data_IF_627704279642
#
_entry.id   IF_627704279642
#
_cell.length_a   1.000
_cell.length_b   1.000
_cell.length_c   1.000
_cell.angle_alpha   90.00
_cell.angle_beta   90.00
_cell.angle_gamma   90.00
#
_symmetry.space_group_name_H-M   'P 1'
#
loop_
_entity.id
_entity.type
_entity.pdbx_description
1 polymer ?
#
# COMPACT_ATOMS: atom_id res chain seq x y z
N UNK A 1 -7.92 -22.54 -9.28
CA UNK A 1 -9.04 -21.92 -9.90
C UNK A 1 -7.87 -20.95 -10.95
N UNK A 2 -8.95 -21.46 -12.33
CA UNK A 2 -8.06 -20.92 -13.60
C UNK A 2 -8.21 -19.58 -14.06
N UNK A 3 -7.23 -19.04 -14.58
CA UNK A 3 -6.93 -17.48 -15.14
C UNK A 3 -6.38 -17.84 -16.72
N UNK A 4 -6.71 -16.88 -17.44
CA UNK A 4 -6.04 -16.20 -18.42
C UNK A 4 -5.45 -14.84 -18.79
N UNK A 5 -4.20 -15.02 -18.74
CA UNK A 5 -3.92 -13.55 -19.36
C UNK A 5 -3.18 -13.62 -20.85
N UNK A 6 -3.89 -12.55 -21.29
CA UNK A 6 -4.12 -12.21 -23.01
C UNK A 6 -3.13 -11.22 -23.36
N UNK A 7 -1.72 -11.08 -23.77
CA UNK A 7 -1.43 -10.07 -24.45
C UNK A 7 -2.31 -9.70 -26.05
N UNK A 8 -2.95 -8.54 -26.08
CA UNK A 8 -3.10 -7.77 -27.25
C UNK A 8 -1.98 -7.35 -27.75
N UNK A 9 -1.96 -8.01 -29.40
CA UNK A 9 -1.06 -6.87 -30.32
C UNK A 9 0.71 -6.90 -29.49
N UNK A 10 0.62 -8.36 -29.11
CA UNK A 10 2.42 -8.24 -28.79
C UNK A 10 3.58 -8.33 -29.43
N UNK A 11 4.47 -7.74 -29.36
CA UNK A 11 5.63 -7.07 -29.92
C UNK A 11 6.52 -8.05 -30.46
N UNK A 12 6.41 -9.32 -29.85
CA UNK A 12 7.74 -10.51 -29.39
C UNK A 12 6.86 -11.26 -30.46
N UNK A 13 5.67 -10.97 -30.86
CA UNK A 13 4.64 -11.80 -32.10
C UNK A 13 3.52 -12.61 -31.32
N UNK A 14 2.78 -12.97 -32.16
CA UNK A 14 2.11 -14.40 -31.45
C UNK A 14 2.49 -15.80 -30.52
N UNK A 15 2.45 -15.92 -29.43
CA UNK A 15 2.52 -17.00 -28.80
C UNK A 15 3.98 -17.26 -28.35
N UNK A 16 4.71 -16.02 -28.23
CA UNK A 16 5.94 -15.73 -27.48
C UNK A 16 6.22 -14.59 -26.55
N UNK A 17 6.44 -14.75 -25.24
CA UNK A 17 7.09 -13.34 -24.29
C UNK A 17 8.24 -13.87 -24.08
N UNK A 18 9.17 -12.43 -24.21
CA UNK A 18 10.42 -12.52 -23.55
C UNK A 18 10.54 -13.25 -21.86
N UNK A 19 11.29 -13.39 -21.49
CA UNK A 19 11.81 -14.05 -20.27
C UNK A 19 11.71 -13.30 -19.43
N UNK A 20 12.65 -11.88 -19.47
CA UNK A 20 12.76 -11.22 -18.70
C UNK A 20 11.25 -9.94 -18.54
N UNK A 21 10.42 -10.37 -19.31
CA UNK A 21 8.97 -9.80 -19.16
C UNK A 21 7.98 -10.81 -18.19
N UNK A 22 7.99 -11.87 -18.93
CA UNK A 22 7.12 -12.31 -17.52
C UNK A 22 7.70 -12.61 -16.65
N UNK A 23 9.06 -12.76 -16.09
CA UNK A 23 9.32 -12.26 -14.42
C UNK A 23 9.11 -10.90 -14.22
N UNK A 24 9.44 -9.88 -14.85
CA UNK A 24 8.66 -8.41 -14.54
C UNK A 24 7.28 -8.76 -14.44
N UNK A 25 6.11 -9.30 -14.94
CA UNK A 25 4.71 -9.51 -14.79
C UNK A 25 4.65 -10.19 -13.76
N UNK A 26 5.02 -11.33 -13.76
CA UNK A 26 5.22 -12.68 -12.43
C UNK A 26 4.89 -11.79 -11.10
N UNK A 27 6.30 -10.98 -11.25
CA UNK A 27 6.57 -9.93 -10.06
C UNK A 27 4.97 -9.09 -9.47
N UNK A 28 4.80 -8.47 -10.28
CA UNK A 28 4.69 -7.18 -10.28
C UNK A 28 2.72 -7.88 -9.73
N UNK A 29 2.42 -8.98 -10.38
CA UNK A 29 0.79 -10.01 -9.79
C UNK A 29 1.60 -9.86 -8.49
N UNK A 30 2.27 -10.65 -8.50
CA UNK A 30 3.02 -11.56 -6.84
C UNK A 30 2.94 -10.49 -5.67
N UNK A 31 3.30 -9.03 -5.64
CA UNK A 31 3.56 -8.12 -5.14
C UNK A 31 2.12 -7.10 -4.47
N UNK A 32 1.43 -7.16 -5.90
CA UNK A 32 -0.52 -6.58 -6.13
C UNK A 32 -1.36 -7.20 -5.13
N UNK A 33 -1.13 -8.70 -5.48
CA UNK A 33 -1.67 -9.66 -4.82
C UNK A 33 -1.61 -10.10 -3.09
N UNK A 34 0.12 -9.79 -2.93
CA UNK A 34 0.42 -9.65 -1.61
C UNK A 34 -0.11 -8.22 -0.68
N UNK A 35 0.24 -7.67 -1.59
CA UNK A 35 -0.06 -5.78 -0.91
C UNK A 35 -1.73 -5.85 -0.61
N UNK A 36 -2.66 -6.44 -1.50
CA UNK A 36 -3.75 -6.66 -1.54
C UNK A 36 -4.69 -7.57 -0.51
N UNK A 37 -3.83 -8.58 0.15
CA UNK A 37 -3.99 -9.23 0.70
C UNK A 37 -3.87 -9.23 1.78
N UNK A 38 -2.66 -8.02 2.43
CA UNK A 38 -1.96 -7.40 3.53
C UNK A 38 -3.42 -6.47 3.99
N UNK A 39 -3.60 -5.27 2.84
CA UNK A 39 -4.21 -4.51 3.16
C UNK A 39 -5.89 -4.99 4.16
N UNK A 40 -6.30 -5.84 3.66
CA UNK A 40 -7.55 -6.61 3.74
C UNK A 40 -7.27 -7.25 5.59
N UNK A 41 -5.94 -8.01 5.89
CA UNK A 41 -5.96 -8.66 6.76
C UNK A 41 -5.65 -7.78 7.88
N UNK A 42 -4.68 -6.63 7.32
CA UNK A 42 -4.25 -5.69 8.18
C UNK A 42 -4.29 -4.11 8.25
N UNK A 43 -4.79 -3.65 6.99
CA UNK A 43 -5.21 -2.62 6.74
C UNK A 43 -4.43 -1.82 6.63
N UNK A 44 -3.02 -2.22 5.83
CA UNK A 44 -2.13 -1.55 5.34
C UNK A 44 -1.29 -2.60 4.22
N UNK A 45 -1.19 -2.13 3.10
CA UNK A 45 -0.16 -3.10 2.03
C UNK A 45 0.76 -3.66 1.91
N UNK A 46 1.62 -2.39 2.83
CA UNK A 46 3.28 -3.16 3.09
C UNK A 46 3.43 -3.04 4.54
N UNK A 47 3.64 -3.88 5.75
CA UNK A 47 4.20 -4.34 7.17
C UNK A 47 5.74 -4.31 6.89
N UNK A 48 6.31 -3.75 8.31
CA UNK A 48 7.64 -3.76 8.45
C UNK A 48 7.75 -5.09 9.63
N UNK A 49 8.78 -5.94 8.73
CA UNK A 49 8.92 -7.35 9.46
C UNK A 49 9.38 -8.52 8.15
N UNK A 50 9.74 -9.18 9.04
CA UNK A 50 9.73 -10.74 8.08
C UNK A 50 8.29 -11.60 7.45
N UNK A 51 8.07 -11.98 6.69
CA UNK A 51 6.95 -12.22 5.83
C UNK A 51 6.19 -13.53 6.65
N UNK A 52 5.45 -13.83 6.55
CA UNK A 52 4.89 -15.06 7.07
C UNK A 52 5.13 -16.16 6.53
N UNK A 53 5.91 -17.58 5.89
CA UNK A 53 5.91 -18.22 5.32
C UNK A 53 4.49 -18.79 4.77
N UNK A 54 3.57 -18.91 5.95
CA UNK A 54 2.33 -19.21 5.71
C UNK A 54 1.15 -17.73 4.55
N UNK A 55 1.78 -17.08 4.89
CA UNK A 55 1.23 -16.32 3.37
C UNK A 55 2.17 -16.49 1.49
N UNK A 56 3.37 -16.79 1.83
CA UNK A 56 3.83 -17.30 1.05
C UNK A 56 3.09 -18.05 -0.05
N UNK A 57 2.64 -19.14 1.07
CA UNK A 57 2.11 -20.79 0.10
C UNK A 57 0.46 -19.91 -0.39
N UNK A 58 -0.16 -18.94 0.41
CA UNK A 58 -1.27 -18.94 0.34
C UNK A 58 -1.52 -17.62 -1.23
N UNK A 59 -0.58 -17.24 -1.58
CA UNK A 59 0.10 -16.28 -2.82
C UNK A 59 0.23 -16.93 -3.62
N UNK A 60 0.70 -18.75 -3.74
CA UNK A 60 1.40 -19.00 -4.94
C UNK A 60 0.58 -19.21 -6.06
N UNK A 61 0.74 -19.01 -7.34
CA UNK A 61 0.12 -19.13 -8.51
C UNK A 61 1.16 -19.28 -9.41
N UNK A 62 0.72 -20.06 -10.19
CA UNK A 62 1.38 -21.72 -10.78
C UNK A 62 1.23 -21.20 -12.16
N UNK A 63 2.04 -21.19 -13.49
CA UNK A 63 2.45 -20.67 -14.87
C UNK A 63 2.38 -21.99 -15.29
N UNK A 64 0.61 -22.68 -15.84
CA UNK A 64 0.27 -24.01 -16.44
C UNK A 64 0.51 -24.22 -18.10
N UNK A 65 0.99 -23.00 -18.64
CA UNK A 65 1.18 -23.06 -19.99
C UNK A 65 1.30 -22.08 -20.66
N UNK A 66 1.36 -21.92 -22.14
CA UNK A 66 1.66 -20.50 -23.23
C UNK A 66 0.90 -21.09 -24.45
N UNK A 67 -0.27 -20.79 -24.48
CA UNK A 67 -1.19 -20.72 -25.34
C UNK A 67 -0.40 -20.27 -26.79
N UNK A 68 -0.33 -20.90 -28.20
CA UNK A 68 -0.02 -20.63 -29.69
C UNK A 68 -1.42 -19.54 -30.45
N UNK A 69 -0.84 -18.98 -31.12
CA UNK A 69 -2.58 -17.82 -31.54
C UNK A 69 -2.34 -16.37 -31.04
N UNK A 70 -2.10 -16.02 -30.22
CA UNK A 70 -2.09 -15.06 -29.42
C UNK A 70 -1.47 -15.23 -28.14
N UNK A 71 -0.26 -14.20 -27.24
CA UNK A 71 0.40 -14.29 -26.46
C UNK A 71 -0.71 -14.83 -25.21
N UNK A 72 -0.39 -15.93 -24.42
CA UNK A 72 -2.09 -16.00 -23.38
C UNK A 72 -0.99 -17.10 -22.74
N UNK A 73 -1.25 -16.71 -21.51
CA UNK A 73 -0.28 -17.04 -20.63
C UNK A 73 -1.84 -17.58 -19.51
N UNK A 74 -1.19 -19.48 -19.39
CA UNK A 74 -2.50 -20.12 -18.45
C UNK A 74 -2.15 -19.87 -17.30
N UNK A 75 -2.61 -19.57 -16.00
CA UNK A 75 -2.24 -19.28 -14.68
C UNK A 75 -3.45 -20.14 -13.74
N UNK A 76 -2.81 -21.04 -12.93
CA UNK A 76 -3.30 -21.59 -11.70
C UNK A 76 -3.25 -21.22 -10.23
N UNK A 77 -3.96 -21.14 -9.36
CA UNK A 77 -4.12 -21.08 -8.04
C UNK A 77 -4.99 -21.28 -7.08
N UNK A 78 -4.91 -21.59 -6.03
CA UNK A 78 -6.20 -21.79 -5.08
C UNK A 78 -6.51 -20.63 -4.51
N UNK A 79 -7.89 -21.02 -3.33
CA UNK A 79 -8.15 -20.12 -3.25
C UNK A 79 -7.53 -19.82 -1.52
N UNK A 80 -7.82 -18.77 -0.81
CA UNK A 80 -7.18 -18.32 0.24
C UNK A 80 -7.75 -19.38 1.37
N UNK A 81 -9.03 -19.59 1.15
CA UNK A 81 -9.91 -20.49 2.07
C UNK A 81 -8.95 -21.81 1.98
N UNK A 82 -8.66 -22.13 0.96
CA UNK A 82 -8.28 -23.80 1.26
C UNK A 82 -6.42 -23.81 1.69
N UNK A 83 -5.92 -22.22 1.76
CA UNK A 83 -4.04 -22.19 1.53
C UNK A 83 -4.10 -21.46 3.37
N UNK A 84 -4.83 -21.08 3.60
CA UNK A 84 -4.80 -20.03 5.06
C UNK A 84 -5.51 -20.72 6.05
N UNK A 85 -5.55 -21.65 6.32
CA UNK A 85 -6.61 -22.83 7.25
C UNK A 85 -5.65 -22.27 8.75
N UNK A 86 -7.06 -21.80 9.41
CA UNK A 86 -6.80 -21.22 10.97
C UNK A 86 -6.98 -20.03 10.61
N UNK A 87 -6.98 -18.93 10.13
CA UNK A 87 -7.02 -17.34 9.99
C UNK A 87 -8.59 -17.25 9.57
N UNK A 88 -9.09 -16.84 11.35
CA UNK A 88 -10.23 -16.23 11.00
C UNK A 88 -10.58 -15.25 10.18
N UNK A 89 -10.74 -15.51 9.03
CA UNK A 89 -11.55 -14.32 7.77
C UNK A 89 -12.56 -13.38 9.38
N UNK A 90 -12.68 -12.48 9.17
CA UNK A 90 -13.90 -11.65 9.37
C UNK A 90 -15.32 -11.96 9.20
N UNK A 91 -16.19 -12.59 9.60
CA UNK A 91 -17.42 -12.38 9.13
C UNK A 91 -18.20 -11.24 8.70
N UNK A 92 -17.98 -10.16 9.45
CA UNK A 92 -18.42 -8.51 8.87
C UNK A 92 -18.10 -7.97 7.69
N UNK A 93 -19.02 -8.37 7.03
CA UNK A 93 -18.57 -7.83 5.07
C UNK A 93 -19.81 -6.97 4.87
N UNK A 94 -19.29 -6.06 4.43
CA UNK A 94 -19.92 -5.42 3.31
C UNK A 94 -20.70 -6.20 2.33
N UNK A 95 -22.35 -5.90 2.28
CA UNK A 95 -23.17 -6.86 1.31
C UNK A 95 -22.68 -6.57 -0.63
N UNK A 96 -22.30 -7.50 -0.89
CA UNK A 96 -21.74 -7.90 -2.80
C UNK A 96 -20.28 -8.30 -2.20
N UNK A 97 -19.16 -8.05 -1.57
CA UNK A 97 -18.28 -8.92 -1.61
C UNK A 97 -18.06 -10.72 -1.72
N UNK A 98 -17.32 -11.17 -2.38
CA UNK A 98 -16.75 -12.30 -2.10
C UNK A 98 -16.18 -12.37 -0.77
N UNK A 99 -16.68 -13.46 -0.24
CA UNK A 99 -15.43 -13.65 1.42
C UNK A 99 -14.22 -14.06 0.70
N UNK A 100 -13.23 -13.53 1.34
CA UNK A 100 -12.24 -13.33 1.28
C UNK A 100 -11.53 -14.76 1.02
N UNK A 101 -12.14 -15.77 1.95
CA UNK A 101 -11.77 -17.36 2.49
C UNK A 101 -11.95 -17.49 0.21
N UNK A 102 -13.23 -17.18 -0.40
CA UNK A 102 -13.54 -17.47 -1.73
C UNK A 102 -12.31 -16.90 -2.53
N UNK A 103 -11.57 -15.68 -2.37
CA UNK A 103 -10.85 -15.21 -3.57
C UNK A 103 -9.58 -15.77 -3.79
N UNK A 104 -8.78 -15.53 -4.39
CA UNK A 104 -7.45 -16.30 -4.65
C UNK A 104 -6.44 -14.91 -4.90
N UNK A 105 -5.35 -15.02 -5.32
CA UNK A 105 -4.29 -13.92 -5.64
C UNK A 105 -4.37 -13.12 -6.77
N UNK A 106 -4.75 -14.20 -7.71
CA UNK A 106 -5.38 -13.67 -8.77
C UNK A 106 -6.74 -12.86 -9.19
N UNK A 107 -7.66 -13.30 -7.75
CA UNK A 107 -8.54 -12.20 -8.29
C UNK A 107 -8.45 -11.00 -7.20
N UNK A 108 -7.38 -10.90 -6.21
CA UNK A 108 -7.00 -9.57 -5.18
C UNK A 108 -6.70 -9.03 -6.59
N UNK A 109 -5.82 -9.55 -7.25
CA UNK A 109 -5.11 -8.80 -7.92
C UNK A 109 -5.83 -7.78 -9.33
N UNK A 110 -6.75 -8.78 -9.92
CA UNK A 110 -7.45 -8.13 -10.81
C UNK A 110 -8.97 -7.16 -10.15
N UNK A 111 -8.78 -7.69 -8.50
CA UNK A 111 -10.13 -6.97 -7.83
C UNK A 111 -9.30 -5.22 -7.74
N UNK A 112 -8.10 -5.28 -7.59
CA UNK A 112 -7.71 -3.90 -6.41
C UNK A 112 -7.29 -3.18 -7.98
N UNK A 113 -7.08 -3.83 -9.26
CA UNK A 113 -6.58 -3.42 -10.74
C UNK A 113 -8.28 -2.49 -10.70
N UNK A 114 -9.24 -3.28 -10.66
CA UNK A 114 -10.70 -2.30 -10.97
C UNK A 114 -11.07 -1.58 -10.02
N UNK A 115 -10.69 -1.78 -8.93
CA UNK A 115 -11.00 -0.47 -8.16
C UNK A 115 -9.80 0.84 -7.81
N UNK A 116 -8.66 0.98 -8.20
CA UNK A 116 -7.92 1.70 -8.57
C UNK A 116 -8.40 2.29 -10.33
N UNK A 117 -9.19 1.48 -11.02
CA UNK A 117 -9.29 2.29 -12.13
C UNK A 117 -10.60 3.07 -12.22
N UNK A 118 -11.60 2.39 -11.62
CA UNK A 118 -12.94 2.75 -11.61
C UNK A 118 -13.26 4.00 -10.44
N UNK A 119 -11.92 4.17 -9.64
CA UNK A 119 -11.77 5.47 -9.00
C UNK A 119 -13.63 5.81 -8.20
N UNK A 120 -14.18 5.03 -7.99
CA UNK A 120 -15.61 5.14 -7.50
C UNK A 120 -15.80 4.38 -6.07
N UNK A 121 -15.58 2.77 -6.33
CA UNK A 121 -15.87 1.33 -5.23
C UNK A 121 -14.07 1.28 -4.66
N UNK A 122 -14.42 0.77 -3.56
CA UNK A 122 -13.65 -0.01 -2.19
C UNK A 122 -12.14 1.16 -2.24
N UNK A 123 -12.57 2.01 -2.38
CA UNK A 123 -10.68 2.97 -1.81
C UNK A 123 -10.32 2.64 -0.61
N UNK A 124 -11.30 2.02 0.22
CA UNK A 124 -10.72 1.66 0.97
C UNK A 124 -9.74 0.50 1.66
N UNK A 125 -9.66 -0.36 0.30
CA UNK A 125 -8.27 -1.06 -0.09
C UNK A 125 -7.38 -0.77 -0.93
N UNK A 126 -7.16 0.87 -1.32
CA UNK A 126 -5.77 1.04 -1.74
C UNK A 126 -5.17 2.06 -1.00
N UNK A 127 -3.98 1.75 -0.77
CA UNK A 127 -2.62 3.03 0.16
C UNK A 127 -1.94 3.30 -1.78
N UNK A 128 -0.87 3.83 -0.77
CA UNK A 128 -0.06 4.47 -1.20
C UNK A 128 0.78 3.73 -2.24
N UNK A 129 1.02 2.91 -1.54
CA UNK A 129 2.20 1.66 -1.67
C UNK A 129 1.85 0.68 -2.89
N UNK A 130 0.31 0.20 -2.45
CA UNK A 130 -0.02 -0.81 -3.07
C UNK A 130 -0.53 0.10 -4.85
N UNK A 131 -0.39 1.24 -5.16
CA UNK A 131 -0.67 1.71 -6.31
C UNK A 131 0.59 2.39 -7.06
N UNK A 132 1.43 2.55 -6.23
CA UNK A 132 2.82 1.99 -6.43
C UNK A 132 3.10 0.70 -7.59
N UNK A 133 2.68 -0.39 -7.02
CA UNK A 133 3.14 -1.53 -7.47
C UNK A 133 1.74 -1.38 -8.92
N UNK A 134 0.92 -0.93 -8.87
CA UNK A 134 0.23 -1.21 -9.91
C UNK A 134 0.54 -0.19 -10.85
N UNK A 135 1.07 1.00 -10.83
CA UNK A 135 1.82 2.21 -11.42
C UNK A 135 3.18 1.62 -11.72
N UNK A 136 3.95 0.47 -11.39
CA UNK A 136 4.82 0.02 -11.64
C UNK A 136 4.27 -0.79 -13.02
N UNK A 137 3.79 -1.72 -13.01
CA UNK A 137 2.74 -2.61 -14.43
C UNK A 137 3.16 -1.59 -15.44
N UNK A 138 3.03 -0.48 -15.77
CA UNK A 138 4.26 0.23 -16.89
C UNK A 138 4.82 -0.06 -17.77
N UNK A 139 5.86 -0.81 -16.91
CA UNK A 139 7.37 -1.68 -17.14
C UNK A 139 7.37 -2.42 -18.03
N UNK A 140 5.75 -3.60 -17.32
CA UNK A 140 5.53 -4.79 -18.36
C UNK A 140 5.13 -4.61 -20.00
N UNK A 141 4.85 -3.52 -20.12
CA UNK A 141 4.51 -2.70 -22.04
C UNK A 141 5.33 -2.69 -22.40
N UNK A 142 5.92 -3.38 -24.12
CA UNK A 142 6.39 -3.18 -24.84
C UNK A 142 6.38 -1.65 -25.72
N UNK A 143 5.19 -1.99 -25.94
CA UNK A 143 4.79 -0.93 -27.28
C UNK A 143 3.42 0.01 -26.67
N UNK A 144 2.98 1.17 -27.17
CA UNK A 144 1.94 1.49 -26.57
C UNK A 144 0.09 0.87 -26.98
N UNK A 145 0.53 0.52 -28.23
CA UNK A 145 -0.49 -0.27 -28.54
C UNK A 145 -1.31 -1.85 -27.96
N UNK A 146 -0.05 -2.27 -26.91
CA UNK A 146 -0.37 -3.31 -26.63
C UNK A 146 -1.94 -2.92 -25.25
N UNK A 147 -2.19 -4.24 -24.93
CA UNK A 147 -3.45 -4.60 -23.76
C UNK A 147 -3.09 -5.29 -22.99
N UNK A 148 -3.47 -5.77 -21.68
CA UNK A 148 -3.32 -6.73 -21.07
C UNK A 148 -5.23 -7.43 -21.25
N UNK A 149 -5.44 -8.51 -21.37
CA UNK A 149 -6.68 -9.10 -20.37
C UNK A 149 -6.40 -10.66 -19.74
N UNK A 150 -7.13 -10.08 -18.32
CA UNK A 150 -6.59 -10.70 -17.63
C UNK A 150 -8.52 -11.57 -17.14
N UNK A 151 -8.38 -12.28 -17.15
CA UNK A 151 -9.74 -13.63 -17.38
C UNK A 151 -9.73 -14.74 -16.33
N UNK A 152 -11.06 -14.79 -15.89
CA UNK A 152 -11.36 -16.50 -15.62
C UNK A 152 -12.83 -16.81 -15.72
N UNK A 153 -12.81 -17.93 -16.08
CA UNK A 153 -13.88 -19.27 -17.03
C UNK A 153 -15.29 -18.33 -15.94
N UNK A 154 -15.39 -16.68 -16.38
CA UNK A 154 -16.83 -15.94 -16.16
C UNK A 154 -17.22 -15.85 -14.48
N UNK A 155 -16.48 -16.05 -14.00
CA UNK A 155 -16.69 -15.66 -12.27
C UNK A 155 -16.20 -14.56 -12.12
N UNK A 156 -15.56 -13.99 -12.54
CA UNK A 156 -15.34 -12.23 -11.98
C UNK A 156 -15.45 -11.17 -13.41
N UNK A 157 -15.74 -10.00 -13.57
CA UNK A 157 -15.04 -9.10 -14.07
C UNK A 157 -14.31 -9.58 -15.22
N UNK A 158 -14.21 -9.40 -16.39
CA UNK A 158 -12.58 -9.16 -17.25
C UNK A 158 -11.88 -7.88 -16.68
N UNK A 159 -10.42 -7.68 -16.52
CA UNK A 159 -9.83 -6.83 -16.34
C UNK A 159 -8.95 -6.79 -17.65
N UNK A 160 -9.32 -5.06 -18.23
CA UNK A 160 -8.71 -5.02 -19.07
C UNK A 160 -7.64 -3.20 -18.60
N UNK A 161 -6.32 -3.40 -19.26
CA UNK A 161 -5.36 -2.78 -18.55
C UNK A 161 -4.61 -2.47 -20.02
N UNK A 162 -4.51 -0.84 -20.45
CA UNK A 162 -4.46 -0.60 -21.13
C UNK A 162 -2.90 0.95 -20.71
N UNK A 163 -1.56 0.76 -20.97
CA UNK A 163 -0.78 1.64 -20.50
C UNK A 163 -1.40 3.30 -20.38
N UNK A 164 -2.31 3.83 -21.41
CA UNK A 164 -2.76 4.92 -20.90
C UNK A 164 -3.76 5.14 -19.58
N UNK A 165 -4.66 3.86 -19.33
CA UNK A 165 -5.48 4.18 -18.21
C UNK A 165 -4.47 3.82 -17.00
N UNK A 166 -2.77 3.54 -16.68
CA UNK A 166 -2.04 3.53 -15.78
C UNK A 166 -2.22 5.27 -15.34
N UNK A 167 -2.03 5.83 -16.24
CA UNK A 167 -1.87 7.27 -15.97
C UNK A 167 -3.42 7.77 -14.62
N UNK A 168 -4.33 7.43 -14.52
CA UNK A 168 -5.31 7.19 -13.59
C UNK A 168 -4.51 6.90 -12.14
N UNK A 169 -3.92 5.59 -12.48
CA UNK A 169 -3.79 5.02 -11.46
C UNK A 169 -2.33 6.28 -10.38
N UNK A 170 -1.79 6.82 -11.04
CA UNK A 170 -0.68 7.48 -11.53
C UNK A 170 -0.88 8.83 -10.25
N UNK A 171 -1.94 9.35 -10.90
CA UNK A 171 -2.73 11.12 -10.41
C UNK A 171 -2.87 10.28 -9.05
N UNK A 172 -4.26 9.18 -9.24
CA UNK A 172 -4.98 8.78 -7.83
C UNK A 172 -3.52 8.44 -6.69
N UNK A 173 -1.63 7.96 -7.09
CA UNK A 173 -1.39 7.68 -6.28
C UNK A 173 -0.59 9.14 -5.66
N UNK A 174 -0.46 9.94 -6.79
CA UNK A 174 0.44 11.28 -5.97
C UNK A 174 -0.57 11.86 -5.16
N UNK A 175 -1.67 11.60 -5.34
CA UNK A 175 -2.48 12.28 -4.58
C UNK A 175 -2.89 12.20 -3.10
N UNK A 176 -1.93 11.25 -2.68
CA UNK A 176 -2.12 10.61 -1.29
C UNK A 176 -0.57 11.32 -0.48
N UNK A 177 -0.82 11.17 0.51
CA UNK A 177 0.51 11.54 1.51
C UNK A 177 1.41 10.51 1.10
N UNK A 178 2.52 10.50 1.65
CA UNK A 178 3.42 9.39 2.19
C UNK A 178 3.03 9.16 3.87
N UNK A 179 3.24 8.09 3.56
CA UNK A 179 3.40 7.15 5.06
C UNK A 179 3.84 8.09 6.32
N UNK A 180 3.37 8.59 7.48
CA UNK A 180 3.93 9.31 8.38
C UNK A 180 4.02 9.30 9.62
N UNK A 181 5.15 9.16 10.79
CA UNK A 181 5.55 8.73 11.87
C UNK A 181 4.51 9.95 12.57
N UNK A 182 3.80 9.48 13.61
CA UNK A 182 3.06 10.41 14.33
C UNK A 182 3.03 9.59 15.84
N UNK A 183 2.85 10.89 16.73
CA UNK A 183 2.77 10.20 17.93
C UNK A 183 1.08 10.83 18.12
N UNK A 184 0.09 9.62 18.66
CA UNK A 184 -1.27 10.64 19.31
C UNK A 184 -1.68 10.27 20.60
N UNK A 185 -2.30 10.91 20.77
CA UNK A 185 -2.82 10.24 22.68
C UNK A 185 -4.43 10.40 22.22
N UNK A 186 -5.16 9.32 23.29
CA UNK A 186 -6.26 9.32 23.18
C UNK A 186 -6.54 7.35 23.63
N UNK A 187 -8.17 7.25 23.94
CA UNK A 187 -8.68 6.06 24.57
C UNK A 187 -8.58 4.99 23.73
N UNK A 188 -8.07 3.80 24.11
CA UNK A 188 -8.03 2.93 23.40
C UNK A 188 -9.69 2.21 23.48
N UNK A 189 -10.35 2.67 22.46
CA UNK A 189 -11.80 2.17 22.64
C UNK A 189 -12.05 0.43 22.13
N UNK A 190 -10.95 -0.48 21.33
CA UNK A 190 -11.31 -1.11 20.89
C UNK A 190 -9.90 -2.02 20.73
N UNK A 191 -9.51 -3.35 21.26
CA UNK A 191 -8.16 -4.70 20.84
C UNK A 191 -9.00 -5.40 20.75
N UNK A 192 -8.90 -6.10 19.35
CA UNK A 192 -8.88 -7.09 18.84
C UNK A 192 -7.76 -8.53 18.71
N UNK A 193 -7.38 -8.99 19.54
CA UNK A 193 -6.62 -10.14 19.75
C UNK A 193 -6.09 -11.02 18.55
N UNK A 194 -7.36 -11.56 17.68
CA UNK A 194 -7.20 -12.40 17.15
C UNK A 194 -6.57 -11.64 15.49
N UNK A 195 -7.01 -10.75 15.21
CA UNK A 195 -6.68 -9.71 14.13
C UNK A 195 -5.95 -8.38 14.14
N UNK A 196 -5.06 -8.33 15.64
CA UNK A 196 -3.98 -7.29 15.94
C UNK A 196 -4.79 -5.79 15.70
N UNK A 197 -5.80 -5.59 15.86
CA UNK A 197 -6.72 -4.54 15.32
C UNK A 197 -6.75 -3.74 16.79
N UNK A 198 -6.38 -2.37 16.56
CA UNK A 198 -6.38 -1.59 17.60
C UNK A 198 -7.58 -0.25 17.20
N UNK A 199 -8.36 0.31 18.05
CA UNK A 199 -9.00 1.92 18.09
C UNK A 199 -8.68 2.63 19.45
N UNK A 200 -8.31 3.77 18.68
CA UNK A 200 -7.87 4.76 19.53
C UNK A 200 -8.53 6.06 19.31
N UNK A 201 -9.71 6.71 19.98
CA UNK A 201 -10.32 7.27 20.48
C UNK A 201 -9.47 9.24 21.00
N UNK A 202 -9.71 9.76 19.94
CA UNK A 202 -9.32 10.63 20.69
C UNK A 202 -9.58 12.16 20.33
N UNK A 203 -9.54 13.43 20.46
CA UNK A 203 -10.44 14.43 20.72
C UNK A 203 -11.10 14.68 19.33
N UNK A 204 -9.99 14.21 18.06
CA UNK A 204 -10.55 14.66 16.43
C UNK A 204 -10.73 13.61 15.97
N UNK A 205 -11.28 12.45 16.81
CA UNK A 205 -11.78 11.31 15.80
C UNK A 205 -11.16 10.42 16.18
N UNK A 206 -12.01 9.36 15.36
CA UNK A 206 -11.45 7.55 16.12
C UNK A 206 -10.76 7.68 14.90
N UNK A 207 -9.18 6.97 15.52
CA UNK A 207 -8.57 6.23 14.43
C UNK A 207 -8.19 4.84 14.12
N UNK A 208 -8.74 3.79 13.67
CA UNK A 208 -8.32 2.73 13.54
C UNK A 208 -6.97 2.07 12.93
N UNK A 209 -6.33 1.22 13.42
CA UNK A 209 -5.64 0.44 12.99
C UNK A 209 -4.99 -0.62 13.22
N UNK A 210 -3.81 -1.52 13.51
CA UNK A 210 -3.39 -2.49 13.74
C UNK A 210 -2.22 -2.55 14.85
N UNK A 211 -1.79 -3.37 15.56
CA UNK A 211 -0.33 -3.85 16.36
C UNK A 211 0.27 -4.14 15.22
N UNK A 212 1.82 -3.79 15.42
CA UNK A 212 3.24 -4.19 15.06
C UNK A 212 3.57 -5.48 15.17
N UNK A 213 3.71 -6.50 14.28
CA UNK A 213 4.29 -7.57 15.07
C UNK A 213 5.61 -7.73 16.07
N UNK A 214 5.85 -6.78 16.38
CA UNK A 214 7.04 -6.51 17.17
C UNK A 214 6.70 -5.92 18.82
N UNK A 215 4.81 -5.61 18.41
CA UNK A 215 4.85 -5.26 20.02
C UNK A 215 4.26 -6.44 20.34
N UNK A 216 4.47 -6.59 21.72
CA UNK A 216 3.79 -7.37 22.69
C UNK A 216 2.24 -7.45 23.30
N UNK A 217 1.81 -8.04 23.03
CA UNK A 217 0.22 -7.90 22.97
C UNK A 217 -0.60 -8.36 24.65
N UNK A 218 -0.02 -8.63 25.35
CA UNK A 218 0.09 -8.61 26.68
C UNK A 218 0.45 -7.17 27.14
N UNK A 219 1.33 -6.59 27.15
CA UNK A 219 1.42 -5.01 27.70
C UNK A 219 0.15 -4.04 26.75
N UNK A 220 -0.25 -4.13 25.18
CA UNK A 220 -0.82 -3.26 24.77
C UNK A 220 -2.36 -3.80 25.70
N UNK A 221 -2.83 -4.99 26.28
CA UNK A 221 -3.78 -5.29 26.56
C UNK A 221 -4.37 -4.38 28.01
N UNK A 222 -3.16 -3.86 28.55
CA UNK A 222 -3.26 -3.35 29.60
C UNK A 222 -4.09 -1.79 29.16
N UNK A 223 -3.96 -1.57 28.62
CA UNK A 223 -4.35 -0.26 27.87
C UNK A 223 -5.72 -0.16 27.68
N UNK A 224 -6.69 -1.24 27.59
CA UNK A 224 -7.50 -1.49 26.86
C UNK A 224 -8.75 -0.23 27.84
N UNK A 225 -9.80 0.24 27.38
CA UNK A 225 -10.20 1.26 27.63
C UNK A 225 -9.29 2.65 28.82
N UNK A 226 -8.37 2.43 28.57
CA UNK A 226 -7.67 3.50 29.23
C UNK A 226 -7.18 4.75 28.03
N UNK A 227 -6.90 5.70 28.91
CA UNK A 227 -6.38 6.94 27.68
C UNK A 227 -4.38 6.20 27.77
N UNK A 228 -3.89 5.95 26.67
CA UNK A 228 -2.48 5.86 26.21
C UNK A 228 -1.87 6.71 24.85
N UNK A 229 -0.80 6.85 25.16
CA UNK A 229 -0.09 8.06 24.12
C UNK A 229 0.73 6.84 23.10
N UNK A 230 -0.18 6.85 21.76
CA UNK A 230 0.71 5.54 20.69
C UNK A 230 1.50 6.37 19.82
N UNK A 231 2.20 5.50 19.59
CA UNK A 231 3.79 5.89 18.61
C UNK A 231 2.80 5.29 17.46
N UNK A 232 3.29 5.24 15.65
CA UNK A 232 2.68 4.45 15.11
C UNK A 232 3.36 5.02 13.61
N UNK A 233 3.04 4.65 12.72
CA UNK A 233 3.08 4.97 11.27
C UNK A 233 1.79 5.02 10.76
N UNK A 234 1.46 6.03 10.00
CA UNK A 234 -0.24 6.42 9.47
C UNK A 234 -0.07 6.33 8.27
N UNK A 235 -0.69 5.56 7.18
CA UNK A 235 -1.42 5.15 6.16
C UNK A 235 -2.32 6.02 5.49
N UNK A 236 -2.04 6.65 4.75
CA UNK A 236 -3.47 7.46 4.10
C UNK A 236 -4.20 6.51 2.83
N UNK A 237 -5.30 6.63 2.66
CA UNK A 237 -5.98 5.98 2.14
C UNK A 237 -7.11 6.89 1.04
N UNK A 238 -7.62 6.81 0.08
CA UNK A 238 -8.38 7.84 -1.14
C UNK A 238 -9.62 7.66 -0.21
N UNK A 239 -9.58 9.23 -0.33
CA UNK A 239 -11.27 9.14 0.67
C UNK A 239 -10.96 9.98 2.07
N UNK A 240 -9.46 10.35 2.18
CA UNK A 240 -9.37 10.77 3.24
C UNK A 240 -9.06 9.97 4.35
N UNK A 241 -9.50 8.63 4.30
CA UNK A 241 -9.40 7.72 5.31
C UNK A 241 -8.08 7.53 6.06
N UNK A 242 -7.77 6.88 7.10
CA UNK A 242 -6.43 7.06 7.77
C UNK A 242 -6.29 5.75 8.60
N UNK A 243 -4.94 4.62 8.57
CA UNK A 243 -5.12 3.38 9.55
C UNK A 243 -3.53 3.80 9.83
N UNK A 244 -3.24 3.43 11.71
CA UNK A 244 -1.66 3.53 11.77
C UNK A 244 -1.83 1.94 12.18
N UNK A 245 -0.52 1.76 11.98
CA UNK A 245 0.37 0.59 12.64
C UNK A 245 1.13 1.32 13.67
N UNK A 246 0.42 0.69 14.76
CA UNK A 246 0.48 0.86 16.44
C UNK A 246 2.29 0.52 16.59
N UNK A 247 3.29 1.11 16.50
CA UNK A 247 4.86 0.38 16.67
C UNK A 247 5.06 0.63 18.51
N UNK A 248 4.35 1.51 19.30
CA UNK A 248 4.66 1.65 20.55
C UNK A 248 3.20 2.49 21.27
N UNK A 249 2.83 1.75 22.61
CA UNK A 249 2.01 2.78 23.16
C UNK A 249 2.24 2.38 24.74
N UNK A 250 2.16 3.49 25.33
CA UNK A 250 2.74 4.37 26.50
C UNK A 250 1.93 4.86 27.70
N UNK A 251 1.84 5.09 28.80
CA UNK A 251 0.55 5.90 29.64
C UNK A 251 0.64 7.29 29.09
N UNK A 252 0.08 7.83 29.35
CA UNK A 252 0.06 9.26 29.18
C UNK A 252 1.06 9.97 30.32
N UNK A 253 1.84 10.99 29.69
CA UNK A 253 2.58 11.33 30.92
C UNK A 253 2.07 13.11 30.94
N UNK A 254 2.17 13.65 31.74
CA UNK A 254 1.61 15.24 32.11
C UNK A 254 2.74 16.28 31.31
N UNK A 255 2.22 16.62 30.48
CA UNK A 255 2.43 17.67 29.20
C UNK A 255 2.31 16.92 28.15
N UNK A 256 1.25 15.68 27.69
CA UNK A 256 1.46 15.19 26.35
C UNK A 256 0.17 16.05 25.68
N UNK A 257 -0.32 16.86 26.02
CA UNK A 257 -1.72 17.42 25.50
C UNK A 257 -1.74 17.89 24.21
N UNK A 258 0.04 18.26 23.80
CA UNK A 258 0.23 18.51 22.41
C UNK A 258 -0.19 17.42 21.31
N UNK A 259 0.08 16.04 21.74
CA UNK A 259 -0.31 14.89 20.98
C UNK A 259 -1.45 14.56 20.87
N UNK A 260 -2.72 15.45 21.73
CA UNK A 260 -3.80 14.90 21.34
C UNK A 260 -4.84 15.67 19.92
N UNK A 261 -3.62 16.51 19.37
CA UNK A 261 -4.11 17.08 18.25
C UNK A 261 -4.10 16.07 17.25
N UNK A 262 -4.99 15.50 16.20
CA UNK A 262 -3.98 14.80 15.14
C UNK A 262 -3.89 15.58 13.91
N UNK A 263 -2.84 15.82 13.52
CA UNK A 263 -2.10 15.97 11.62
C UNK A 263 -3.03 15.82 10.90
N UNK A 264 -3.08 16.84 10.19
CA UNK A 264 -3.84 16.70 8.50
C UNK A 264 -2.72 16.20 8.10
N UNK A 265 -2.54 14.68 7.14
CA UNK A 265 -2.03 14.52 6.36
C UNK A 265 -1.67 15.54 4.86
N UNK A 266 -0.58 15.71 4.40
CA UNK A 266 -0.50 16.56 3.48
C UNK A 266 -0.18 16.00 2.49
N UNK A 267 -0.06 15.68 1.41
CA UNK A 267 0.91 15.76 -0.08
C UNK A 267 1.53 16.88 -0.14
N UNK A 268 2.47 16.69 -1.17
CA UNK A 268 3.79 17.40 -1.27
C UNK A 268 3.58 18.94 -1.79
N UNK A 269 2.55 18.74 -2.81
CA UNK A 269 2.05 19.92 -3.27
C UNK A 269 1.21 21.00 -1.96
N UNK A 270 0.33 20.33 -1.24
CA UNK A 270 0.21 20.70 -0.21
C UNK A 270 1.05 21.32 1.05
N UNK A 271 1.89 20.88 1.07
CA UNK A 271 3.22 21.30 1.83
C UNK A 271 3.60 22.46 1.69
N UNK A 272 4.28 22.39 0.03
CA UNK A 272 4.98 23.24 -0.36
C UNK A 272 3.82 24.59 -0.55
N UNK A 273 2.70 24.28 -0.89
CA UNK A 273 1.45 25.12 -1.18
C UNK A 273 1.40 26.26 0.81
N UNK A 274 1.81 25.39 1.45
CA UNK A 274 1.40 26.07 3.65
C UNK A 274 2.27 26.37 3.72
N UNK A 275 3.94 25.77 3.07
CA UNK A 275 5.49 26.72 3.31
C UNK A 275 5.27 28.00 2.55
N UNK A 276 4.67 28.28 1.80
CA UNK A 276 4.65 29.19 0.44
C UNK A 276 3.57 30.70 0.98
N UNK A 277 2.99 29.81 1.86
CA UNK A 277 1.92 30.90 2.34
C UNK A 277 2.57 30.91 3.73
N UNK A 278 2.75 30.60 4.73
CA UNK A 278 3.59 30.94 6.19
C UNK A 278 4.87 31.46 5.50
N UNK A 279 5.30 31.31 4.79
CA UNK A 279 6.86 32.27 4.50
C UNK A 279 6.73 33.54 3.75
N UNK A 280 5.25 34.02 3.40
CA UNK A 280 5.36 35.08 2.76
C UNK A 280 5.97 34.97 1.10
N UNK A 281 5.39 33.61 0.61
CA UNK A 281 5.88 33.66 -0.82
C UNK A 281 7.53 33.81 -1.13
N UNK A 282 8.21 33.95 0.49
CA UNK A 282 10.11 33.77 -0.26
C UNK A 282 10.76 32.47 0.41
N UNK A 283 10.85 32.25 -1.22
CA UNK A 283 11.69 30.96 -1.45
C UNK A 283 13.36 30.77 -0.83
N UNK A 284 12.97 30.50 0.49
CA UNK A 284 14.13 30.20 1.40
C UNK A 284 15.30 29.55 0.97
N UNK A 285 15.03 28.63 0.10
CA UNK A 285 16.00 27.82 -0.53
C UNK A 285 17.20 28.49 -1.55
N UNK A 286 16.35 29.92 -2.28
CA UNK A 286 17.20 30.75 -2.93
C UNK A 286 18.00 31.37 -1.88
N UNK A 287 18.12 31.95 -0.96
CA UNK A 287 18.89 31.94 0.04
C UNK A 287 20.31 31.45 1.09
N UNK A 288 19.89 30.15 0.66
CA UNK A 288 20.72 28.60 1.32
C UNK A 288 21.85 28.86 -0.02
N UNK A 289 21.08 28.69 -1.19
CA UNK A 289 22.42 28.60 -2.64
C UNK A 289 23.45 29.67 -2.15
N UNK A 290 24.48 29.30 -2.86
CA UNK A 290 26.14 30.15 -2.56
C UNK A 290 26.17 29.79 -0.65
N UNK A 291 25.31 29.40 -0.26
CA UNK A 291 26.16 29.65 1.29
C UNK A 291 26.33 28.27 2.19
N UNK A 292 26.34 27.13 1.16
CA UNK A 292 26.50 25.58 1.38
C UNK A 292 27.36 25.75 2.34
N UNK A 293 28.14 24.87 3.13
CA UNK A 293 29.47 24.69 3.99
C UNK A 293 29.58 23.40 2.68
N UNK A 294 30.44 23.67 1.96
CA UNK A 294 31.29 22.92 0.61
C UNK A 294 31.51 23.78 -0.93
N UNK A 295 30.92 25.09 -0.82
CA UNK A 295 31.52 25.57 -1.86
C UNK A 295 33.11 26.73 -1.97
N UNK A 296 33.30 26.79 -0.35
CA UNK A 296 34.35 27.07 -0.07
C UNK A 296 35.59 26.84 -0.35
N UNK A 297 35.96 27.27 -0.75
CA UNK A 297 37.93 26.81 -1.36
C UNK A 297 38.54 25.86 -0.10
N UNK A 298 38.55 24.87 -0.47
CA UNK A 298 39.06 23.61 0.42
C UNK A 298 40.28 23.93 1.08
N UNK A 299 41.30 24.66 -0.33
CA UNK A 299 42.67 25.29 0.55
C UNK A 299 42.34 26.36 1.43
N UNK A 300 41.53 26.83 1.61
CA UNK A 300 41.20 28.20 2.67
C UNK A 300 40.68 27.52 4.18
N UNK A 301 40.02 26.07 3.94
CA UNK A 301 39.43 25.42 4.84
C UNK A 301 40.67 24.83 5.56
N UNK A 302 41.69 24.72 5.10
CA UNK A 302 42.97 23.78 5.93
C UNK A 302 43.82 24.76 6.41
N UNK A 303 43.65 26.15 5.45
CA UNK A 303 44.96 27.26 6.06
C UNK A 303 44.51 27.54 7.47
N UNK A 304 42.94 27.55 7.85
CA UNK A 304 41.71 28.07 8.79
C UNK A 304 42.48 26.82 9.97
N UNK A 305 42.61 25.95 9.89
CA UNK A 305 42.48 24.32 10.38
C UNK A 305 43.80 24.69 11.11
N UNK A 306 44.85 25.02 10.14
CA UNK A 306 46.58 24.74 10.59
C UNK A 306 46.96 26.08 11.28
N UNK A 307 46.36 27.21 11.34
CA UNK A 307 46.59 28.19 12.30
C UNK A 307 45.90 28.55 13.54
#
# INVERSE_FOLDING_TARGET
MKYEIKIDKPVEGNGHIDLRRLVQLADIISKVAEGALQLRLRGVSITAGRKQAKLDDALRIDLVGVKKGSTRLMLECATLGETLKGIQFDAFRHEGQLQLAEQTPMSLFMNTFSDALDGTSNKEFLDKPLLNQLVAFKKVFRAPEEAFRVSNEGRTKELFVKKESLKQIAVLEESLPEPERIVLQGTVDLLQHSSSRIRVKGPDGVMDGFLSDDLDRSEVARFWTKEATVMGLVHFKPGGRRTIEVQRIFPVEQGEDYFAKQRKGENVEQQIERQLREKGGRNTAKSVVGQWPGDEDFDLLIGQLTA
#
